data_IF_779385637870
#
_entry.id   IF_779385637870
#
_cell.length_a   1.000
_cell.length_b   1.000
_cell.length_c   1.000
_cell.angle_alpha   90.00
_cell.angle_beta   90.00
_cell.angle_gamma   90.00
#
_symmetry.space_group_name_H-M   'P 1'
#
loop_
_entity.id
_entity.type
_entity.pdbx_description
1 polymer ?
#
# COMPACT_ATOMS: atom_id res chain seq x y z
N UNK A 1 -54.56 -20.15 -7.52
CA UNK A 1 -53.66 -20.21 -6.29
C UNK A 1 -52.46 -20.18 -6.26
N UNK A 2 -52.14 -18.91 -5.49
CA UNK A 2 -50.27 -18.57 -5.21
C UNK A 2 -50.76 -17.42 -4.32
N UNK A 3 -49.60 -18.07 -3.18
CA UNK A 3 -49.78 -17.46 -1.89
C UNK A 3 -48.21 -17.26 -1.68
N UNK A 4 -48.55 -15.88 -1.91
CA UNK A 4 -47.11 -15.13 -1.77
C UNK A 4 -47.04 -13.70 -0.29
N UNK A 5 -46.40 -14.18 1.07
CA UNK A 5 -46.84 -13.77 2.44
C UNK A 5 -45.30 -13.65 2.56
N UNK A 6 -45.07 -11.48 2.25
CA UNK A 6 -44.03 -10.96 3.47
C UNK A 6 -44.22 -9.82 3.74
N UNK A 7 -44.88 -9.69 5.27
CA UNK A 7 -44.96 -8.89 6.18
C UNK A 7 -43.99 -8.81 7.45
N UNK A 8 -43.85 -7.75 7.83
CA UNK A 8 -43.65 -6.42 8.05
C UNK A 8 -42.99 -5.42 8.90
N UNK A 9 -42.76 -4.16 9.00
CA UNK A 9 -42.51 -3.39 9.70
C UNK A 9 -40.88 -3.06 10.11
N UNK A 10 -40.58 -1.43 9.80
CA UNK A 10 -41.16 -0.44 9.86
C UNK A 10 -39.58 0.06 10.05
N UNK A 11 -39.76 1.33 8.92
CA UNK A 11 -39.05 2.45 8.51
C UNK A 11 -40.04 3.69 8.85
N UNK A 12 -40.15 4.44 9.87
CA UNK A 12 -40.49 6.27 9.76
C UNK A 12 -39.86 6.69 10.64
N UNK A 13 -39.94 8.33 10.32
CA UNK A 13 -40.07 9.22 8.94
C UNK A 13 -40.23 10.29 10.05
N UNK A 14 -38.69 11.73 9.52
CA UNK A 14 -39.08 13.00 9.83
C UNK A 14 -40.00 13.93 10.37
N UNK A 15 -40.09 14.90 10.94
CA UNK A 15 -40.26 16.23 10.35
C UNK A 15 -40.53 17.33 11.49
N UNK A 16 -39.95 18.58 10.94
CA UNK A 16 -39.52 19.81 12.29
C UNK A 16 -41.41 20.25 12.21
N UNK A 17 -41.12 21.05 13.37
CA UNK A 17 -42.21 22.35 13.50
C UNK A 17 -42.17 22.51 14.85
N UNK A 18 -42.52 24.10 15.14
CA UNK A 18 -42.29 24.11 16.46
C UNK A 18 -43.54 24.75 17.55
N UNK A 19 -43.14 24.72 18.32
CA UNK A 19 -44.14 26.18 19.55
C UNK A 19 -43.13 26.81 20.53
N UNK A 20 -43.52 28.13 20.78
CA UNK A 20 -42.94 28.34 22.14
C UNK A 20 -44.04 28.64 23.17
N UNK A 21 -43.03 28.32 24.32
CA UNK A 21 -43.93 29.24 25.43
C UNK A 21 -43.05 29.53 26.21
N UNK A 22 -43.11 30.65 26.63
CA UNK A 22 -42.20 31.52 27.80
C UNK A 22 -42.66 30.84 29.66
N UNK A 23 -41.48 31.07 30.64
CA UNK A 23 -41.51 31.12 31.65
C UNK A 23 -40.45 31.20 32.08
N UNK A 24 -39.99 32.48 32.82
CA UNK A 24 -39.15 32.89 33.65
C UNK A 24 -38.29 32.31 34.80
N UNK A 25 -37.17 32.46 34.44
CA UNK A 25 -36.18 32.27 36.10
C UNK A 25 -34.96 32.76 36.09
N UNK A 26 -35.04 33.76 36.83
CA UNK A 26 -33.91 34.92 37.24
C UNK A 26 -32.89 34.08 37.85
N UNK A 27 -31.41 33.71 36.91
CA UNK A 27 -30.61 33.63 37.53
C UNK A 27 -28.99 34.56 37.19
N UNK A 28 -28.44 35.37 37.89
CA UNK A 28 -27.36 36.09 38.06
C UNK A 28 -26.62 35.86 36.96
N UNK A 29 -26.15 36.86 36.66
CA UNK A 29 -24.86 36.98 35.48
C UNK A 29 -23.14 36.73 36.00
N UNK A 30 -22.80 35.68 35.95
CA UNK A 30 -21.28 35.12 36.22
C UNK A 30 -20.40 35.96 35.53
N UNK A 31 -20.15 36.64 35.07
CA UNK A 31 -18.91 37.57 34.15
C UNK A 31 -17.50 36.86 34.06
N UNK A 32 -17.86 35.11 33.37
CA UNK A 32 -16.52 34.23 33.37
C UNK A 32 -15.33 35.20 32.97
N UNK A 33 -14.06 35.23 33.85
CA UNK A 33 -13.16 35.78 33.24
C UNK A 33 -12.26 34.90 32.26
N UNK A 34 -12.41 35.45 31.09
CA UNK A 34 -11.58 34.33 30.44
C UNK A 34 -10.40 34.20 30.89
N UNK A 35 -9.34 33.22 30.88
CA UNK A 35 -8.19 33.75 31.14
C UNK A 35 -7.15 33.55 29.52
N UNK A 36 -6.05 34.00 29.60
CA UNK A 36 -5.68 34.42 28.58
C UNK A 36 -5.30 33.16 27.48
N UNK A 37 -5.76 32.94 26.39
CA UNK A 37 -5.24 31.46 25.73
C UNK A 37 -3.59 31.38 25.59
N UNK A 38 -2.97 30.41 26.34
CA UNK A 38 -1.69 30.94 26.12
C UNK A 38 -1.61 30.46 24.50
N UNK A 39 -1.20 30.99 23.65
CA UNK A 39 -1.39 30.93 22.09
C UNK A 39 -0.27 29.43 22.58
N UNK A 40 -0.73 28.45 21.73
CA UNK A 40 -0.41 27.05 21.60
C UNK A 40 0.70 27.16 19.98
N UNK A 41 2.03 26.38 20.60
CA UNK A 41 2.95 27.06 20.09
C UNK A 41 2.95 26.52 18.54
N UNK A 42 2.55 26.61 17.52
CA UNK A 42 2.45 25.85 16.14
C UNK A 42 4.07 24.94 16.09
N UNK A 43 3.95 23.85 16.09
CA UNK A 43 4.64 22.87 16.04
C UNK A 43 5.71 23.47 14.67
N UNK A 44 6.83 24.48 14.73
CA UNK A 44 7.24 24.41 13.78
C UNK A 44 8.17 23.43 13.18
N UNK A 45 7.31 22.94 11.84
CA UNK A 45 7.84 21.74 11.07
C UNK A 45 9.49 21.59 11.04
N UNK A 46 9.52 21.14 11.52
CA UNK A 46 11.49 20.22 11.36
C UNK A 46 11.00 19.66 10.08
N UNK A 47 11.57 20.17 8.86
CA UNK A 47 11.43 18.97 7.75
C UNK A 47 12.44 17.86 8.12
N UNK A 48 11.63 17.28 8.51
CA UNK A 48 12.71 15.49 8.67
C UNK A 48 13.02 15.43 7.42
N UNK A 49 14.67 14.83 7.54
CA UNK A 49 15.13 14.31 6.57
C UNK A 49 14.15 13.00 5.79
N UNK A 50 13.82 12.63 5.29
CA UNK A 50 12.99 11.58 4.73
C UNK A 50 13.83 10.63 3.77
N UNK A 51 13.55 9.30 3.89
CA UNK A 51 14.66 8.71 3.43
C UNK A 51 13.78 7.15 2.37
N UNK A 52 14.28 6.77 1.33
CA UNK A 52 13.54 5.77 0.63
C UNK A 52 14.55 4.90 0.23
N UNK A 53 14.33 3.21 1.37
CA UNK A 53 15.23 2.46 0.54
C UNK A 53 14.42 1.31 0.01
N UNK A 54 14.66 0.88 -0.95
CA UNK A 54 14.08 -0.04 -1.74
C UNK A 54 14.82 -1.45 -1.22
N UNK A 55 14.09 -2.48 -0.97
CA UNK A 55 14.35 -3.62 -0.20
C UNK A 55 13.66 -4.70 -1.43
N UNK A 56 13.67 -4.26 -2.79
CA UNK A 56 13.42 -5.62 -3.49
C UNK A 56 11.86 -5.39 -4.15
N UNK A 57 11.27 -6.54 -5.37
CA UNK A 57 9.97 -6.45 -5.62
C UNK A 57 9.49 -5.49 -5.68
N UNK A 58 8.06 -4.99 -4.60
CA UNK A 58 7.59 -3.52 -4.38
C UNK A 58 8.16 -3.16 -3.11
N UNK A 59 8.94 -4.21 -2.40
CA UNK A 59 8.95 -3.41 -0.67
C UNK A 59 9.98 -2.09 -0.73
N UNK A 60 9.49 -1.10 0.16
CA UNK A 60 10.05 0.05 0.54
C UNK A 60 9.79 0.63 1.87
N UNK A 61 11.15 0.73 2.35
CA UNK A 61 10.98 1.32 4.06
C UNK A 61 11.16 2.63 3.93
N UNK A 62 10.50 3.39 4.34
CA UNK A 62 10.12 4.80 4.05
C UNK A 62 10.28 5.50 6.08
N UNK A 63 11.69 6.13 6.09
CA UNK A 63 11.74 6.52 7.61
C UNK A 63 11.56 8.32 7.27
N UNK A 64 10.83 8.94 8.04
CA UNK A 64 10.23 9.62 8.40
C UNK A 64 10.51 10.52 9.37
N UNK A 65 11.56 11.27 10.02
CA UNK A 65 11.49 11.63 11.18
C UNK A 65 12.25 10.66 12.15
N UNK A 66 11.49 10.21 13.15
CA UNK A 66 10.95 8.33 14.12
C UNK A 66 10.36 8.01 13.32
N UNK A 67 9.32 7.74 12.91
CA UNK A 67 8.80 7.09 12.15
C UNK A 67 9.26 6.44 11.27
N UNK A 68 8.69 4.85 10.76
CA UNK A 68 8.98 4.03 9.59
C UNK A 68 8.09 3.43 9.14
N UNK A 69 7.37 3.96 7.65
CA UNK A 69 6.39 3.15 7.18
C UNK A 69 7.07 1.97 6.03
N UNK A 70 6.63 0.93 6.15
CA UNK A 70 6.52 -0.12 5.24
C UNK A 70 5.86 -0.20 3.94
N UNK A 71 6.76 -0.51 2.97
CA UNK A 71 5.19 -1.04 1.65
C UNK A 71 5.57 -2.26 1.48
N UNK A 72 4.86 -3.53 1.39
CA UNK A 72 4.97 -4.83 0.62
C UNK A 72 6.68 -5.33 1.31
N UNK A 73 6.94 -5.24 2.47
CA UNK A 73 8.02 -5.99 3.26
C UNK A 73 7.97 -7.65 2.72
N UNK A 74 8.89 -7.89 1.44
CA UNK A 74 9.33 -9.35 1.37
C UNK A 74 10.73 -9.03 1.66
N UNK A 75 11.47 -9.60 2.53
CA UNK A 75 12.84 -9.69 2.97
C UNK A 75 13.51 -11.52 2.71
N UNK A 76 12.45 -12.17 3.03
CA UNK A 76 13.14 -13.30 3.07
C UNK A 76 13.43 -14.68 1.98
N UNK A 77 12.85 -14.10 1.02
CA UNK A 77 13.24 -14.71 -0.31
C UNK A 77 13.99 -16.06 -0.17
N UNK A 78 12.95 -16.74 -1.25
CA UNK A 78 13.02 -17.94 -1.01
C UNK A 78 12.80 -18.53 -2.64
N UNK A 79 13.25 -19.74 -3.48
CA UNK A 79 12.90 -20.38 -4.95
C UNK A 79 11.62 -20.72 -4.69
N UNK A 80 10.92 -20.62 -5.30
CA UNK A 80 9.19 -21.13 -5.79
C UNK A 80 9.54 -22.02 -7.10
N UNK A 81 10.73 -22.06 -7.57
CA UNK A 81 11.04 -21.81 -9.20
C UNK A 81 10.40 -21.27 -10.31
N UNK A 82 9.83 -20.11 -10.05
CA UNK A 82 9.05 -18.88 -10.78
C UNK A 82 10.40 -18.51 -11.79
N UNK A 83 11.60 -18.24 -11.71
CA UNK A 83 12.72 -17.96 -12.39
C UNK A 83 13.10 -19.36 -13.51
N UNK A 84 13.05 -20.18 -12.82
CA UNK A 84 13.31 -21.47 -13.27
C UNK A 84 12.48 -22.57 -14.21
N UNK A 85 11.61 -21.70 -14.97
CA UNK A 85 10.29 -22.22 -15.44
C UNK A 85 9.86 -23.54 -14.69
N UNK A 86 9.96 -23.99 -13.12
CA UNK A 86 9.79 -25.03 -12.81
C UNK A 86 8.75 -24.56 -11.47
N UNK A 87 7.81 -23.55 -11.58
CA UNK A 87 6.99 -22.75 -10.53
C UNK A 87 6.42 -24.61 -9.45
N UNK A 88 6.61 -24.00 -8.57
CA UNK A 88 5.53 -25.01 -7.44
C UNK A 88 4.98 -24.11 -6.75
N UNK A 89 3.12 -24.25 -7.07
CA UNK A 89 2.58 -23.05 -5.93
C UNK A 89 2.53 -23.91 -4.65
N UNK A 90 3.18 -25.21 -4.37
CA UNK A 90 2.96 -25.81 -3.20
C UNK A 90 4.28 -25.61 -2.15
N UNK A 91 5.17 -24.58 -2.67
CA UNK A 91 6.19 -24.15 -2.33
C UNK A 91 5.63 -23.66 -0.48
N UNK A 92 6.34 -24.39 0.50
CA UNK A 92 6.44 -23.95 1.50
C UNK A 92 6.40 -22.37 2.18
N UNK A 93 5.22 -21.72 2.82
CA UNK A 93 5.87 -20.22 3.39
C UNK A 93 7.15 -20.15 4.42
N UNK A 94 7.98 -19.66 3.94
CA UNK A 94 8.93 -19.35 4.86
C UNK A 94 9.10 -17.93 5.41
N UNK A 95 9.74 -18.18 6.84
CA UNK A 95 10.19 -16.21 7.27
C UNK A 95 11.54 -16.93 7.98
N UNK A 96 12.52 -15.88 7.11
CA UNK A 96 13.84 -15.69 7.49
C UNK A 96 13.89 -14.80 8.32
N UNK A 97 13.40 -15.00 9.50
CA UNK A 97 13.61 -14.15 10.84
C UNK A 97 14.80 -13.33 11.02
N UNK A 98 16.14 -14.03 10.66
CA UNK A 98 17.44 -13.36 10.47
C UNK A 98 18.20 -12.46 9.95
N UNK A 99 17.44 -12.35 9.04
CA UNK A 99 17.09 -11.48 7.75
C UNK A 99 16.45 -9.97 7.92
N UNK A 100 14.65 -10.87 8.29
CA UNK A 100 13.98 -9.87 8.70
C UNK A 100 14.11 -8.82 9.78
N UNK A 101 14.59 -9.73 10.50
CA UNK A 101 14.68 -8.85 12.14
C UNK A 101 16.29 -8.14 11.77
N UNK A 102 16.99 -8.05 11.11
CA UNK A 102 18.44 -7.71 10.68
C UNK A 102 18.11 -6.03 10.54
N UNK A 103 17.02 -6.16 9.53
CA UNK A 103 17.18 -4.93 8.58
C UNK A 103 15.89 -4.19 9.06
N UNK A 104 14.63 -4.71 9.86
CA UNK A 104 13.68 -3.98 10.38
C UNK A 104 13.57 -4.22 11.87
N UNK A 105 14.35 -2.91 12.31
CA UNK A 105 14.90 -2.25 13.50
C UNK A 105 13.41 -1.97 14.25
N UNK A 106 12.31 -1.26 13.54
CA UNK A 106 11.55 -0.52 13.89
C UNK A 106 10.45 -0.45 12.87
N UNK A 107 9.34 -0.28 12.61
CA UNK A 107 8.06 -0.31 11.93
C UNK A 107 6.72 -0.01 12.81
N UNK A 108 6.04 1.73 12.18
CA UNK A 108 4.65 2.16 12.99
C UNK A 108 4.16 1.94 11.90
N UNK A 109 4.25 1.97 10.44
CA UNK A 109 3.15 0.99 10.07
C UNK A 109 3.52 0.27 8.54
N UNK A 110 2.84 -0.86 8.84
CA UNK A 110 3.00 -1.25 6.92
C UNK A 110 1.63 -1.42 6.07
N UNK A 111 1.90 -1.18 4.48
CA UNK A 111 1.04 -0.69 3.54
C UNK A 111 1.10 -2.31 2.66
N UNK A 112 0.22 -2.50 2.75
CA UNK A 112 0.00 -4.11 1.90
C UNK A 112 -0.42 -3.79 0.55
N UNK A 113 0.06 -3.69 -0.41
CA UNK A 113 -0.76 -3.61 -1.94
C UNK A 113 -1.84 -4.45 -2.34
N UNK A 114 -1.34 -5.95 -1.74
CA UNK A 114 -2.05 -7.06 -2.31
C UNK A 114 -1.32 -8.38 -1.63
N UNK A 115 -1.84 -9.61 -1.57
CA UNK A 115 -1.80 -10.14 -0.39
C UNK A 115 -0.86 -11.56 -1.29
N UNK A 116 -0.31 -11.87 -2.14
CA UNK A 116 0.39 -12.67 -2.72
C UNK A 116 1.89 -12.75 -1.86
N UNK A 117 2.50 -13.56 -1.97
CA UNK A 117 3.99 -14.61 -0.98
C UNK A 117 4.86 -13.24 -0.89
N UNK A 118 5.35 -12.43 -2.00
CA UNK A 118 6.19 -11.73 -1.99
C UNK A 118 6.08 -10.22 -2.21
N UNK A 119 4.54 -10.28 -1.20
CA UNK A 119 4.06 -9.14 -1.02
C UNK A 119 3.87 -9.08 0.73
N UNK A 120 3.26 -9.99 0.76
CA UNK A 120 2.54 -10.06 2.43
C UNK A 120 3.15 -11.30 3.42
N UNK A 121 4.54 -11.99 2.64
CA UNK A 121 5.00 -12.96 3.67
C UNK A 121 4.98 -12.72 4.73
N UNK A 122 5.78 -11.83 4.62
CA UNK A 122 7.37 -11.25 6.25
C UNK A 122 5.76 -10.33 6.98
N UNK A 123 4.87 -9.70 6.46
CA UNK A 123 4.04 -8.89 7.17
C UNK A 123 3.65 -9.43 8.66
N UNK A 124 3.37 -10.71 9.08
CA UNK A 124 3.01 -10.85 10.09
C UNK A 124 3.77 -11.33 11.34
N UNK A 125 5.14 -11.17 10.46
CA UNK A 125 6.03 -11.69 12.06
C UNK A 125 6.59 -10.09 11.80
N UNK A 126 6.55 -9.42 11.05
CA UNK A 126 6.88 -7.85 11.10
C UNK A 126 6.07 -7.30 12.24
N UNK A 127 4.70 -7.31 11.80
CA UNK A 127 3.94 -6.85 12.91
C UNK A 127 3.55 -7.21 14.22
N UNK A 128 3.91 -8.09 14.41
CA UNK A 128 4.42 -8.95 15.69
C UNK A 128 5.46 -8.43 16.50
N UNK A 129 6.53 -8.62 15.73
CA UNK A 129 7.27 -7.93 16.48
C UNK A 129 8.09 -5.96 16.97
N UNK A 130 7.00 -5.79 16.09
CA UNK A 130 6.93 -4.28 15.83
C UNK A 130 6.10 -3.36 16.73
N UNK A 131 4.77 -4.11 16.47
CA UNK A 131 3.47 -3.39 16.86
C UNK A 131 3.04 -2.53 15.90
N UNK A 132 3.38 -2.73 14.62
CA UNK A 132 3.16 -1.76 13.01
C UNK A 132 1.80 -1.75 13.34
N UNK A 133 1.07 -1.17 12.98
CA UNK A 133 -0.18 -1.37 12.40
C UNK A 133 -0.23 -1.82 10.23
N UNK A 134 -1.20 -2.49 9.84
CA UNK A 134 -1.46 -3.34 8.97
C UNK A 134 -2.48 -2.62 8.34
N UNK A 135 -2.07 -2.04 6.78
CA UNK A 135 -3.27 -1.14 6.63
C UNK A 135 -3.36 -2.54 5.21
N UNK A 136 -4.40 -2.50 4.60
CA UNK A 136 -4.36 -3.35 3.23
C UNK A 136 -5.98 -4.23 3.03
N UNK A 137 -6.13 -4.64 1.98
CA UNK A 137 -7.41 -5.29 1.89
C UNK A 137 -8.38 -6.10 2.43
N UNK A 138 -9.71 -6.25 2.75
CA UNK A 138 -10.37 -7.23 4.07
C UNK A 138 -9.68 -8.47 4.14
N UNK A 139 -9.02 -9.06 2.84
CA UNK A 139 -8.22 -10.63 2.32
C UNK A 139 -7.15 -10.16 3.27
N UNK A 140 -6.03 -9.38 3.71
CA UNK A 140 -5.15 -8.86 4.15
C UNK A 140 -5.46 -9.37 5.66
N UNK A 141 -6.47 -8.57 6.31
CA UNK A 141 -7.08 -7.94 7.38
C UNK A 141 -7.15 -9.66 8.48
N UNK A 142 -7.93 -10.68 7.29
CA UNK A 142 -8.17 -11.75 7.76
C UNK A 142 -7.05 -13.09 7.60
N UNK A 143 -6.35 -12.55 6.48
CA UNK A 143 -5.27 -13.31 6.56
C UNK A 143 -4.07 -12.93 8.16
N UNK A 144 -3.94 -11.69 8.39
CA UNK A 144 -3.47 -11.52 9.37
C UNK A 144 -3.89 -12.02 10.75
N UNK A 145 -5.24 -12.21 11.16
CA UNK A 145 -6.08 -13.12 12.30
C UNK A 145 -5.28 -14.98 12.34
N UNK A 146 -4.99 -15.15 10.77
CA UNK A 146 -5.14 -16.29 10.88
C UNK A 146 -3.39 -16.54 11.28
N UNK A 147 -3.12 -15.66 11.30
CA UNK A 147 -1.24 -15.67 11.34
C UNK A 147 -1.24 -14.81 12.95
N UNK A 148 -2.29 -14.90 13.98
CA UNK A 148 -2.33 -14.59 15.16
C UNK A 148 -1.89 -12.84 15.44
N UNK A 149 -2.07 -12.23 13.93
CA UNK A 149 -1.90 -10.34 14.34
C UNK A 149 -2.72 -10.05 15.32
N UNK A 150 -2.55 -9.33 16.22
CA UNK A 150 -3.93 -8.94 16.90
C UNK A 150 -4.42 -7.59 15.91
N UNK A 151 -6.17 -7.86 16.35
CA UNK A 151 -6.89 -7.21 15.13
C UNK A 151 -6.60 -5.33 15.55
N UNK A 152 -6.49 -4.96 17.02
CA UNK A 152 -5.61 -3.80 17.03
C UNK A 152 -4.97 -3.07 15.97
N UNK A 153 -4.04 -3.93 15.77
CA UNK A 153 -2.93 -3.75 14.46
C UNK A 153 -3.66 -4.19 13.03
N UNK A 154 -4.51 -4.45 12.62
CA UNK A 154 -5.05 -4.62 11.38
C UNK A 154 -6.14 -3.54 11.25
N UNK A 155 -6.06 -3.50 9.62
CA UNK A 155 -6.63 -2.15 9.30
C UNK A 155 -7.22 -2.50 8.04
N UNK A 156 -8.44 -2.87 7.47
CA UNK A 156 -8.80 -3.12 6.08
C UNK A 156 -9.03 -1.98 5.64
N UNK A 157 -8.52 -1.90 4.42
CA UNK A 157 -9.07 -0.56 3.66
C UNK A 157 -9.14 -1.10 2.16
N UNK A 158 -9.94 -0.15 0.98
CA UNK A 158 -10.29 -0.57 -0.28
C UNK A 158 -10.42 0.45 -1.21
N UNK A 159 -9.72 1.37 -1.05
CA UNK A 159 -9.36 2.92 -1.79
C UNK A 159 -10.33 3.90 -1.95
N UNK A 160 -9.71 4.97 -1.75
CA UNK A 160 -10.27 6.25 -1.37
C UNK A 160 -10.26 6.75 -0.30
N UNK A 161 -9.40 6.15 0.85
CA UNK A 161 -8.94 6.58 2.03
C UNK A 161 -8.02 7.07 1.94
N UNK A 162 -7.87 8.68 2.70
CA UNK A 162 -7.07 9.62 3.15
C UNK A 162 -7.01 9.47 4.25
N UNK A 163 -5.88 9.37 5.32
CA UNK A 163 -5.29 8.67 6.26
C UNK A 163 -3.97 9.86 6.80
N UNK A 164 -4.70 10.58 8.35
CA UNK A 164 -3.28 11.35 8.44
C UNK A 164 -2.51 10.72 9.58
N UNK A 165 -1.40 10.70 9.56
CA UNK A 165 -0.32 10.45 10.85
C UNK A 165 0.16 11.93 11.13
N UNK A 166 0.14 12.43 10.71
CA UNK A 166 0.65 14.04 11.45
C UNK A 166 1.71 14.37 10.73
N UNK A 167 2.75 14.17 10.53
CA UNK A 167 3.85 14.26 10.25
C UNK A 167 3.91 13.83 8.13
N UNK A 168 2.82 13.12 7.96
CA UNK A 168 2.74 12.52 6.26
C UNK A 168 1.08 12.13 6.50
N UNK A 169 0.51 11.83 5.21
CA UNK A 169 -0.65 11.75 4.94
C UNK A 169 -0.36 10.62 4.03
N UNK A 170 -1.51 9.49 4.19
CA UNK A 170 -1.52 8.18 3.40
C UNK A 170 -3.09 8.31 2.64
N UNK A 171 -2.94 8.03 1.31
CA UNK A 171 -3.84 8.29 0.21
C UNK A 171 -4.04 6.74 0.00
N UNK A 172 -5.26 5.48 -0.15
CA UNK A 172 -5.23 4.56 -0.48
C UNK A 172 -6.27 4.35 -1.67
N UNK A 173 -5.03 3.90 -2.81
CA UNK A 173 -6.13 3.54 -4.09
C UNK A 173 -6.16 2.33 -4.35
N UNK A 174 -7.72 2.23 -4.93
CA UNK A 174 -7.81 1.20 -5.81
C UNK A 174 -7.47 0.70 -6.67
N UNK A 175 -7.12 -0.41 -7.05
CA UNK A 175 -5.94 -0.65 -8.20
C UNK A 175 -6.29 -2.07 -8.77
N UNK A 176 -5.43 -2.33 -9.41
CA UNK A 176 -5.16 -3.64 -10.53
C UNK A 176 -4.26 -4.81 -10.58
N UNK A 177 -4.36 -6.22 -10.04
CA UNK A 177 -3.30 -6.90 -10.49
C UNK A 177 -2.82 -6.85 -11.77
N UNK A 178 -1.38 -7.61 -12.15
CA UNK A 178 -0.54 -7.77 -13.08
C UNK A 178 -1.40 -8.98 -13.83
N UNK A 179 -1.62 -9.06 -15.22
CA UNK A 179 -2.08 -9.51 -15.46
C UNK A 179 -0.98 -11.05 -16.77
N UNK A 180 -1.34 -12.44 -16.66
CA UNK A 180 -0.32 -12.58 -17.72
C UNK A 180 -0.85 -12.53 -19.21
N UNK A 181 -0.37 -13.15 -19.74
CA UNK A 181 -0.70 -12.76 -21.89
C UNK A 181 -2.45 -13.33 -22.06
N UNK A 182 -3.12 -14.61 -21.07
CA UNK A 182 -4.31 -14.95 -21.36
C UNK A 182 -4.90 -13.83 -20.40
N UNK A 183 -4.92 -12.67 -19.70
CA UNK A 183 -5.50 -11.76 -19.39
C UNK A 183 -5.81 -12.70 -17.74
N UNK A 184 -4.71 -13.47 -17.11
CA UNK A 184 -5.08 -14.86 -15.82
C UNK A 184 -4.67 -13.94 -15.30
N UNK A 185 -5.05 -14.03 -13.60
CA UNK A 185 -4.06 -13.85 -12.55
C UNK A 185 -4.04 -14.85 -11.70
N UNK A 186 -2.46 -14.92 -11.42
CA UNK A 186 -2.03 -15.95 -10.58
C UNK A 186 -2.82 -15.79 -8.97
N UNK A 187 -2.84 -17.13 -8.39
CA UNK A 187 -3.88 -17.58 -7.13
C UNK A 187 -5.09 -16.58 -7.14
N UNK A 188 -6.30 -15.81 -7.92
CA UNK A 188 -7.29 -15.46 -7.61
C UNK A 188 -7.90 -15.97 -6.44
N UNK A 189 -8.26 -14.60 -6.01
CA UNK A 189 -9.59 -14.77 -4.87
C UNK A 189 -9.29 -13.88 -3.60
N UNK A 190 -10.48 -13.34 -2.51
CA UNK A 190 -10.48 -12.95 -1.58
C UNK A 190 -10.99 -13.96 -0.35
N UNK A 191 -10.18 -12.95 0.52
CA UNK A 191 -11.12 -14.09 2.13
C UNK A 191 -11.68 -12.93 2.90
N UNK A 192 -12.85 -13.56 2.73
CA UNK A 192 -13.96 -12.71 3.28
C UNK A 192 -14.23 -13.23 4.70
N UNK A 193 -13.52 -13.90 5.46
CA UNK A 193 -13.36 -14.72 7.06
C UNK A 193 -12.06 -15.26 7.22
N UNK A 194 -11.63 -15.27 8.64
CA UNK A 194 -10.01 -15.94 8.44
C UNK A 194 -9.99 -16.97 8.22
N UNK A 195 -9.22 -17.85 7.23
CA UNK A 195 -9.41 -18.91 6.89
C UNK A 195 -8.23 -19.35 7.90
N UNK A 196 -7.86 -20.87 7.59
CA UNK A 196 -6.65 -21.71 8.42
C UNK A 196 -5.48 -20.72 7.93
N UNK A 197 -4.53 -20.82 8.89
CA UNK A 197 -2.97 -20.67 9.25
C UNK A 197 -2.43 -20.86 7.15
N UNK A 198 -1.80 -19.84 6.39
CA UNK A 198 -1.49 -20.57 5.32
C UNK A 198 -0.12 -21.37 5.74
N UNK A 199 0.26 -22.01 4.52
CA UNK A 199 1.52 -23.18 4.53
C UNK A 199 1.80 -22.42 3.55
N UNK A 200 1.34 -22.78 2.26
CA UNK A 200 2.21 -22.45 0.73
C UNK A 200 1.77 -21.16 0.30
N UNK A 201 2.51 -21.29 -1.02
CA UNK A 201 2.19 -19.67 -1.63
C UNK A 201 1.15 -19.57 -2.25
N UNK A 202 0.46 -20.64 -2.50
CA UNK A 202 -0.77 -20.53 -3.18
C UNK A 202 -1.52 -20.65 -1.69
N UNK A 203 -1.94 -20.46 -0.74
CA UNK A 203 -2.66 -20.21 0.33
C UNK A 203 -2.62 -18.61 0.45
N UNK A 204 -2.22 -17.91 -0.20
CA UNK A 204 -1.57 -16.20 -0.23
C UNK A 204 -2.55 -15.88 -1.91
N UNK A 205 -3.95 -15.98 -1.46
CA UNK A 205 -4.50 -15.43 -3.02
C UNK A 205 -4.16 -14.07 -3.42
N UNK A 206 -4.27 -13.27 -4.28
CA UNK A 206 -4.67 -11.64 -4.93
C UNK A 206 -5.21 -10.96 -3.56
N UNK A 207 -6.25 -11.19 -3.46
CA UNK A 207 -6.78 -10.74 -2.43
C UNK A 207 -7.52 -8.85 -2.67
N UNK A 208 -7.64 -8.50 -3.96
CA UNK A 208 -7.80 -7.73 -4.39
C UNK A 208 -6.45 -6.51 -3.95
N UNK A 209 -5.97 -5.64 -5.48
CA UNK A 209 -4.76 -5.11 -5.41
C UNK A 209 -4.96 -3.30 -5.17
N UNK A 210 -4.54 -2.94 -4.42
CA UNK A 210 -4.04 -1.58 -3.85
C UNK A 210 -3.25 -0.82 -4.51
N UNK A 211 -3.58 0.19 -4.38
CA UNK A 211 -1.67 0.74 -4.62
C UNK A 211 -1.90 2.16 -3.34
N UNK A 212 -1.02 2.98 -3.02
CA UNK A 212 -0.64 4.03 -1.77
C UNK A 212 0.14 5.09 -2.18
N UNK A 213 -0.65 6.49 -2.13
CA UNK A 213 0.55 7.49 -2.30
C UNK A 213 0.82 7.87 -1.11
N UNK A 214 1.94 8.28 -0.45
CA UNK A 214 2.21 8.58 0.75
C UNK A 214 3.23 10.50 0.64
N UNK A 215 2.13 11.67 1.48
CA UNK A 215 2.36 12.84 1.18
C UNK A 215 3.68 13.19 2.35
N UNK A 216 4.78 13.53 2.25
CA UNK A 216 5.25 13.85 3.60
C UNK A 216 5.53 15.61 3.54
N UNK A 217 4.90 16.12 4.87
CA UNK A 217 4.85 17.56 4.87
C UNK A 217 6.26 18.00 4.99
N UNK A 218 5.98 19.36 4.05
CA UNK A 218 7.01 19.78 3.10
C UNK A 218 8.33 19.22 3.37
N UNK A 219 7.26 18.02 2.47
CA UNK A 219 8.31 16.77 1.80
C UNK A 219 7.96 16.62 0.09
N UNK A 220 8.21 15.84 -0.20
CA UNK A 220 7.58 15.15 -2.05
C UNK A 220 6.50 13.98 -1.12
N UNK A 221 5.17 14.30 -2.39
CA UNK A 221 4.52 13.24 -2.55
C UNK A 221 5.19 11.67 -3.05
N UNK A 222 4.78 10.59 -3.00
CA UNK A 222 5.29 9.36 -3.58
C UNK A 222 4.36 8.39 -3.34
N UNK A 223 4.19 7.65 -5.12
CA UNK A 223 3.09 6.65 -5.45
C UNK A 223 4.14 5.28 -5.45
N UNK A 224 3.46 4.51 -4.66
CA UNK A 224 3.49 3.02 -4.73
C UNK A 224 2.78 2.14 -5.07
N UNK A 225 3.30 1.57 -6.20
CA UNK A 225 2.30 0.68 -6.99
C UNK A 225 3.25 -1.42 -6.75
N UNK A 226 2.01 -2.13 -6.08
CA UNK A 226 2.66 -3.81 -6.20
C UNK A 226 2.58 -4.37 -7.39
N UNK A 227 1.59 -3.88 -7.89
CA UNK A 227 1.44 -4.69 -9.45
C UNK A 227 1.00 -3.81 -10.29
N UNK A 228 1.21 -4.61 -11.72
CA UNK A 228 1.46 -3.63 -13.35
C UNK A 228 0.14 -3.44 -13.86
N UNK A 229 -1.04 -3.50 -12.98
CA UNK A 229 -2.28 -2.57 -13.82
C UNK A 229 -3.24 -1.74 -12.68
N UNK A 230 -3.78 -1.07 -13.17
CA UNK A 230 -4.38 -0.24 -12.53
C UNK A 230 -5.65 0.44 -13.10
N UNK A 231 -6.44 1.33 -11.74
CA UNK A 231 -7.66 1.74 -12.58
C UNK A 231 -7.44 3.35 -12.74
N UNK A 232 -7.47 3.61 -14.08
CA UNK A 232 -6.62 4.88 -14.71
C UNK A 232 -7.63 6.40 -13.88
N UNK A 233 -8.66 6.03 -13.63
CA UNK A 233 -9.70 7.02 -13.36
C UNK A 233 -9.19 7.50 -11.96
N UNK A 234 -8.64 6.27 -11.04
CA UNK A 234 -8.58 6.50 -9.10
C UNK A 234 -7.17 7.57 -9.79
N UNK A 235 -6.76 7.32 -10.39
CA UNK A 235 -5.06 8.31 -10.24
C UNK A 235 -5.19 9.73 -10.37
N UNK A 236 -6.69 10.37 -10.73
CA UNK A 236 -7.14 11.67 -11.43
C UNK A 236 -6.54 12.50 -10.16
N UNK A 237 -5.58 13.22 -10.46
CA UNK A 237 -5.34 14.61 -9.54
C UNK A 237 -4.28 14.32 -8.13
N UNK A 238 -3.14 12.68 -8.23
CA UNK A 238 -2.63 12.41 -7.58
C UNK A 238 -1.39 13.01 -7.70
N UNK A 239 -0.88 12.87 -8.62
CA UNK A 239 0.40 14.24 -9.47
C UNK A 239 1.50 13.96 -8.25
N UNK A 240 1.75 12.73 -8.52
CA UNK A 240 2.95 12.08 -7.21
C UNK A 240 4.07 13.28 -7.99
N UNK A 241 5.46 13.42 -7.22
CA UNK A 241 6.86 14.15 -7.64
C UNK A 241 7.25 12.74 -7.86
N UNK A 242 7.58 11.26 -7.15
CA UNK A 242 7.93 10.57 -7.74
C UNK A 242 7.16 9.34 -7.60
N UNK A 243 6.85 8.25 -8.65
CA UNK A 243 6.23 7.30 -8.63
C UNK A 243 7.18 5.75 -8.90
N UNK A 244 6.99 5.16 -7.97
CA UNK A 244 7.49 3.62 -7.77
C UNK A 244 6.80 2.76 -9.18
N UNK A 245 6.61 2.32 -9.98
CA UNK A 245 6.21 1.67 -11.06
C UNK A 245 6.58 0.15 -11.28
N UNK A 246 5.65 -0.86 -10.71
CA UNK A 246 5.65 -2.11 -11.35
C UNK A 246 6.09 -2.80 -12.32
N UNK A 247 6.94 -3.52 -13.09
CA UNK A 247 7.47 -4.08 -14.34
C UNK A 247 6.37 -5.48 -14.67
N UNK A 248 6.21 -6.16 -13.48
CA UNK A 248 5.60 -7.28 -13.97
C UNK A 248 4.66 -7.45 -14.98
N UNK A 249 4.45 -8.27 -16.04
CA UNK A 249 4.00 -8.86 -17.08
C UNK A 249 3.32 -7.74 -17.72
N UNK A 250 3.73 -5.92 -17.54
CA UNK A 250 3.00 -4.59 -18.22
C UNK A 250 2.78 -4.76 -20.07
N UNK A 251 3.44 -6.04 -20.49
CA UNK A 251 3.34 -6.54 -22.11
C UNK A 251 1.61 -6.52 -22.10
N UNK A 252 1.26 -7.01 -21.32
CA UNK A 252 -0.48 -7.56 -20.84
C UNK A 252 -1.38 -6.74 -20.63
N UNK A 253 -1.23 -5.50 -20.51
CA UNK A 253 -1.81 -4.15 -20.17
C UNK A 253 -2.21 -3.36 -20.82
N UNK A 254 -3.31 -3.06 -21.35
CA UNK A 254 -3.11 -1.94 -22.82
C UNK A 254 -2.29 -0.86 -22.61
N UNK A 255 -1.99 -0.15 -23.31
CA UNK A 255 -1.41 1.01 -23.42
C UNK A 255 -0.49 1.39 -21.99
N UNK A 256 -0.02 0.65 -21.27
CA UNK A 256 0.35 0.27 -19.80
C UNK A 256 1.14 2.11 -19.25
N UNK A 257 2.04 2.13 -20.02
CA UNK A 257 3.25 3.54 -19.78
C UNK A 257 2.67 4.52 -20.45
N UNK A 258 2.06 4.90 -21.54
CA UNK A 258 1.61 5.95 -21.39
C UNK A 258 0.59 6.49 -20.69
N UNK A 259 -0.55 5.01 -20.36
CA UNK A 259 -1.90 5.74 -20.02
C UNK A 259 -1.10 6.12 -17.92
N UNK A 260 -0.37 5.26 -17.49
CA UNK A 260 -0.22 5.59 -16.04
C UNK A 260 0.83 6.57 -16.04
N UNK A 261 1.28 6.93 -16.84
CA UNK A 261 2.39 8.55 -16.75
C UNK A 261 1.48 9.75 -17.02
N UNK A 262 0.23 9.43 -17.93
CA UNK A 262 -0.40 10.51 -17.99
C UNK A 262 -1.38 10.97 -16.86
N UNK A 263 -1.30 9.80 -16.67
CA UNK A 263 -3.23 10.05 -14.87
C UNK A 263 -2.50 10.10 -14.03
N UNK A 264 -0.64 9.91 -14.04
CA UNK A 264 -0.11 10.36 -12.53
C UNK A 264 0.75 11.86 -13.22
N UNK A 265 0.15 12.87 -13.97
CA UNK A 265 0.80 13.87 -14.24
C UNK A 265 1.93 14.01 -14.51
N UNK A 266 2.82 12.53 -15.35
CA UNK A 266 4.33 12.96 -15.74
C UNK A 266 5.08 12.93 -14.49
N UNK A 267 5.34 12.49 -13.56
CA UNK A 267 5.71 12.59 -12.09
C UNK A 267 7.34 12.75 -12.40
N UNK A 268 8.00 14.27 -11.45
CA UNK A 268 9.50 14.04 -11.82
C UNK A 268 10.41 13.16 -12.05
N UNK A 269 10.19 12.39 -11.04
CA UNK A 269 10.97 10.58 -10.80
C UNK A 269 9.47 9.45 -11.01
N UNK A 270 10.37 8.65 -12.13
CA UNK A 270 9.51 7.27 -12.48
C UNK A 270 10.59 6.51 -11.83
N UNK A 271 10.23 5.17 -10.92
CA UNK A 271 11.44 4.93 -10.12
C UNK A 271 10.59 3.05 -10.59
N UNK A 272 11.42 2.33 -12.22
CA UNK A 272 10.85 1.19 -11.67
C UNK A 272 10.83 -0.04 -10.74
N UNK A 273 10.03 -0.73 -10.51
CA UNK A 273 10.24 -1.87 -9.42
C UNK A 273 9.67 -3.35 -9.56
N UNK A 274 9.98 -4.14 -8.76
CA UNK A 274 9.53 -5.44 -9.09
C UNK A 274 10.16 -6.27 -10.61
N UNK A 275 11.50 -5.79 -10.79
CA UNK A 275 12.27 -6.39 -11.70
C UNK A 275 13.27 -7.47 -11.54
N UNK A 276 13.09 -7.23 -10.26
CA UNK A 276 14.65 -8.06 -9.93
C UNK A 276 13.87 -9.55 -10.29
N UNK A 277 15.13 -10.42 -9.96
CA UNK A 277 14.69 -11.93 -9.01
C UNK A 277 14.87 -11.77 -8.04
N UNK A 278 13.26 -11.89 -7.60
CA UNK A 278 13.49 -11.98 -6.07
C UNK A 278 13.46 -13.47 -5.49
N UNK A 279 13.49 -13.99 -6.18
CA UNK A 279 13.98 -15.78 -5.07
C UNK A 279 15.55 -15.32 -5.03
N UNK A 280 16.00 -14.59 -4.92
CA UNK A 280 17.66 -14.09 -4.47
C UNK A 280 18.08 -13.37 -3.83
N UNK A 281 18.85 -13.80 -2.84
CA UNK A 281 19.60 -13.08 -1.70
C UNK A 281 19.58 -11.60 -2.15
N UNK A 282 19.21 -10.82 -1.32
CA UNK A 282 19.09 -8.95 -1.43
C UNK A 282 20.62 -8.34 -1.22
N UNK A 283 21.87 -8.96 -2.50
CA UNK A 283 22.90 -8.32 -2.47
C UNK A 283 23.06 -7.57 -3.83
N UNK A 284 24.05 -6.91 -3.60
CA UNK A 284 23.80 -5.45 -5.03
C UNK A 284 25.09 -6.31 -5.34
N UNK A 285 24.78 -5.67 -6.94
CA UNK A 285 23.96 -5.20 -7.86
C UNK A 285 22.58 -6.39 -8.39
N UNK A 286 21.10 -5.87 -8.42
CA UNK A 286 20.43 -6.80 -8.02
C UNK A 286 20.44 -7.44 -8.61
N UNK A 287 20.25 -8.86 -8.87
CA UNK A 287 20.27 -10.58 -10.10
C UNK A 287 18.94 -9.50 -10.78
N UNK A 288 18.91 -9.97 -12.03
CA UNK A 288 17.41 -9.72 -13.16
C UNK A 288 17.40 -10.69 -14.09
N UNK A 289 16.91 -11.71 -14.24
CA UNK A 289 16.34 -12.77 -15.04
C UNK A 289 16.54 -12.05 -16.88
N UNK A 290 16.88 -12.82 -17.55
CA UNK A 290 17.09 -12.42 -19.23
C UNK A 290 15.55 -11.27 -19.53
N UNK A 291 14.59 -12.11 -19.41
CA UNK A 291 13.32 -11.82 -19.45
C UNK A 291 12.77 -10.05 -19.13
N UNK A 292 13.29 -10.18 -17.78
CA UNK A 292 12.66 -8.77 -17.26
C UNK A 292 13.93 -8.00 -17.33
N UNK A 293 15.08 -8.06 -17.43
CA UNK A 293 15.98 -7.07 -18.02
C UNK A 293 15.74 -6.28 -19.48
N UNK A 294 15.09 -7.33 -19.95
CA UNK A 294 14.15 -7.10 -21.36
C UNK A 294 13.30 -6.14 -21.04
N UNK A 295 11.80 -6.42 -20.45
CA UNK A 295 11.22 -5.81 -20.06
C UNK A 295 11.25 -4.20 -19.27
N UNK A 296 12.36 -4.21 -18.45
CA UNK A 296 12.56 -3.23 -17.95
C UNK A 296 13.41 -2.05 -18.85
N UNK A 297 14.04 -2.64 -19.68
CA UNK A 297 14.69 -1.69 -20.35
C UNK A 297 13.52 -0.95 -21.67
N UNK A 298 12.64 -2.02 -21.77
CA UNK A 298 11.19 -1.37 -22.64
C UNK A 298 10.44 -0.60 -21.42
N UNK A 299 10.27 -0.68 -20.23
CA UNK A 299 9.96 -0.04 -19.81
C UNK A 299 10.43 1.50 -19.35
N UNK A 300 12.06 1.68 -19.59
CA UNK A 300 12.54 3.09 -19.53
C UNK A 300 12.24 3.33 -20.66
N UNK A 301 12.85 2.67 -21.74
CA UNK A 301 12.55 3.40 -23.18
C UNK A 301 10.93 3.83 -23.25
N UNK A 302 9.99 3.48 -22.69
CA UNK A 302 8.56 3.61 -23.04
C UNK A 302 8.27 4.66 -22.20
N UNK A 303 8.77 5.00 -21.12
CA UNK A 303 8.67 6.33 -20.35
C UNK A 303 9.48 7.60 -20.68
N UNK A 304 10.68 7.45 -20.81
CA UNK A 304 11.84 8.20 -21.55
C UNK A 304 10.44 9.31 -23.18
N UNK A 305 10.05 8.32 -23.61
CA UNK A 305 9.00 8.52 -24.78
C UNK A 305 8.21 9.45 -24.46
N UNK A 306 7.38 8.88 -23.32
CA UNK A 306 6.16 9.51 -23.62
C UNK A 306 6.28 10.76 -21.99
N UNK A 307 6.91 10.53 -21.26
CA UNK A 307 7.24 11.13 -20.48
C UNK A 307 8.70 11.84 -20.51
N UNK A 308 9.34 12.97 -21.27
CA UNK A 308 11.21 13.29 -21.77
C UNK A 308 11.59 13.78 -20.65
N UNK A 309 10.46 14.41 -19.91
CA UNK A 309 10.93 15.37 -18.83
C UNK A 309 11.27 14.43 -17.46
N UNK A 310 10.55 13.37 -17.29
CA UNK A 310 10.91 12.27 -16.00
C UNK A 310 12.07 12.21 -16.14
N UNK A 311 12.74 11.98 -14.92
CA UNK A 311 14.09 10.73 -14.31
C UNK A 311 13.75 10.04 -14.01
N UNK A 312 14.33 8.61 -15.11
CA UNK A 312 14.38 7.54 -14.57
C UNK A 312 15.28 6.58 -13.86
N UNK A 313 15.01 6.55 -12.47
CA UNK A 313 15.66 5.73 -11.51
C UNK A 313 15.92 4.79 -11.10
N UNK A 314 16.63 3.71 -11.89
CA UNK A 314 17.16 2.53 -11.22
C UNK A 314 17.22 2.22 -9.92
N UNK A 315 16.67 1.30 -8.95
CA UNK A 315 16.94 1.12 -7.03
C UNK A 315 18.08 0.07 -6.89
N UNK A 316 19.50 0.30 -6.51
CA UNK A 316 19.57 -0.70 -5.78
C UNK A 316 19.31 -0.89 -4.73
N UNK A 317 19.36 -1.98 -3.63
CA UNK A 317 18.53 -2.65 -2.74
C UNK A 317 19.47 -1.58 -1.21
N UNK A 318 18.67 -1.27 -0.72
CA UNK A 318 19.01 -0.97 0.94
C UNK A 318 19.93 0.88 0.79
N UNK A 319 20.01 1.31 -0.43
CA UNK A 319 20.62 2.22 -0.96
C UNK A 319 19.43 3.38 -0.15
N UNK A 320 19.99 4.54 0.23
CA UNK A 320 18.75 5.58 0.79
C UNK A 320 18.74 6.64 -0.42
N UNK A 321 17.82 6.88 -0.41
CA UNK A 321 17.24 8.05 -1.62
C UNK A 321 16.62 9.02 -1.15
N UNK A 322 16.65 10.03 -1.68
CA UNK A 322 16.16 11.21 -1.23
C UNK A 322 15.26 11.88 -2.88
N UNK A 323 14.45 12.38 -2.94
CA UNK A 323 13.58 13.33 -3.16
C UNK A 323 13.42 14.27 -3.61
#
# INVERSE_FOLDING_TARGET
MSTHHLDRRRFLRTTAAGAAVTAGGFVPDVAARAAPATAASTPRARSGAVSFRWWGTSAWRVDIGDRTVLVDPFLSRYDTGLFRNVFDPATPLTVDTAVVDSMVDRAATILVTHTHWDHFNDVPHIAARTGARVFGTLTAYHLGIAYGVPTGQLSPVRGGEVLEFGDHTIEVVSSLHSRNAAWSVAFPGVRVAPPPKPTTIADLPEGDTLAYQIRIDGGPSVFFMGASDFVERNLTGLAPDVAMVALPATGSTADYVPRLMSALDRPKTVVPVHWDNFETPLVNPPVVAPNDRRRLDDLIAAVRRVSPRSRVLVPEYGVAYRF
#
